data_IF_841040133463
#
_entry.id   IF_841040133463
#
_cell.length_a   1.000
_cell.length_b   1.000
_cell.length_c   1.000
_cell.angle_alpha   90.00
_cell.angle_beta   90.00
_cell.angle_gamma   90.00
#
_symmetry.space_group_name_H-M   'P 1'
#
loop_
_entity.id
_entity.type
_entity.pdbx_description
1 polymer ?
#
# COMPACT_ATOMS: atom_id res chain seq x y z
N UNK A 1 -6.59 -45.56 2.69
CA UNK A 1 -6.62 -44.75 1.55
C UNK A 1 -6.12 -43.56 1.97
N UNK A 2 -4.88 -42.89 1.58
CA UNK A 2 -4.67 -41.76 1.90
C UNK A 2 -5.09 -40.68 1.27
N UNK A 3 -5.77 -39.13 1.96
CA UNK A 3 -6.24 -38.18 1.38
C UNK A 3 -5.51 -37.53 0.18
N UNK A 4 -5.97 -37.03 -0.76
CA UNK A 4 -4.81 -36.65 -2.08
C UNK A 4 -4.51 -35.49 -1.41
N UNK A 5 -2.89 -35.03 -1.61
CA UNK A 5 -2.92 -33.09 -1.14
C UNK A 5 -3.34 -32.24 -1.25
N UNK A 6 -4.14 -31.59 -0.57
CA UNK A 6 -4.88 -30.82 -0.99
C UNK A 6 -3.99 -28.96 -1.36
N UNK A 7 -3.13 -28.85 -2.02
CA UNK A 7 -2.93 -27.65 -2.74
C UNK A 7 -2.11 -27.80 -4.17
N UNK A 8 -3.23 -27.91 -4.93
CA UNK A 8 -2.86 -27.55 -6.75
C UNK A 8 -3.30 -25.89 -6.20
N UNK A 9 -3.01 -24.93 -6.44
CA UNK A 9 -3.33 -23.49 -6.79
C UNK A 9 -2.67 -23.62 -7.74
N UNK A 10 -3.31 -23.07 -8.48
CA UNK A 10 -3.46 -22.92 -10.51
C UNK A 10 -2.69 -22.72 -10.47
N UNK A 11 -1.78 -22.95 -11.84
CA UNK A 11 -0.73 -22.25 -11.84
C UNK A 11 -1.05 -20.95 -13.35
N UNK A 12 0.06 -20.28 -12.98
CA UNK A 12 -0.38 -19.49 -13.57
C UNK A 12 -0.71 -17.66 -12.80
N UNK A 13 -0.86 -16.70 -13.38
CA UNK A 13 -1.36 -15.36 -13.31
C UNK A 13 -2.86 -15.20 -13.75
N UNK A 14 -3.64 -14.37 -12.45
CA UNK A 14 -4.26 -13.92 -13.04
C UNK A 14 -4.43 -13.14 -14.75
N UNK A 15 -5.44 -13.29 -15.30
CA UNK A 15 -5.17 -12.59 -16.59
C UNK A 15 -5.82 -10.89 -16.71
N UNK A 16 -6.60 -10.33 -15.49
CA UNK A 16 -6.66 -9.23 -14.90
C UNK A 16 -5.95 -8.18 -14.51
N UNK A 17 -5.20 -9.27 -14.26
CA UNK A 17 -3.82 -8.78 -13.43
C UNK A 17 -3.06 -8.16 -14.35
N UNK A 18 -2.66 -9.16 -15.46
CA UNK A 18 -1.61 -9.29 -16.09
C UNK A 18 -1.50 -7.93 -17.53
N UNK A 19 -3.15 -8.17 -17.88
CA UNK A 19 -4.02 -7.07 -18.33
C UNK A 19 -3.51 -5.46 -17.77
N UNK A 20 -3.61 -5.38 -16.70
CA UNK A 20 -3.67 -4.18 -16.00
C UNK A 20 -2.35 -3.63 -15.79
N UNK A 21 -1.44 -4.53 -15.59
CA UNK A 21 0.15 -4.43 -15.36
C UNK A 21 0.66 -3.62 -17.16
N UNK A 22 -0.09 -4.46 -18.35
CA UNK A 22 0.03 -4.11 -19.21
C UNK A 22 -0.10 -2.67 -19.90
N UNK A 23 -1.17 -2.06 -18.89
CA UNK A 23 -1.47 -0.91 -19.28
C UNK A 23 -2.48 -0.41 -19.58
N UNK A 24 -3.34 -1.67 -20.00
CA UNK A 24 -4.83 -2.04 -20.56
C UNK A 24 -5.81 -1.10 -20.14
N UNK A 25 -5.96 -0.84 -18.50
CA UNK A 25 -6.52 -0.32 -16.99
C UNK A 25 -6.75 -0.90 -16.22
N UNK A 26 -7.68 -0.56 -15.49
CA UNK A 26 -7.45 -1.39 -13.88
C UNK A 26 -8.05 -2.76 -14.12
N UNK A 27 -7.65 -3.40 -13.15
CA UNK A 27 -8.64 -4.83 -12.39
C UNK A 27 -9.70 -4.68 -13.21
N UNK A 28 -10.71 -4.24 -12.60
CA UNK A 28 -11.98 -4.16 -13.23
C UNK A 28 -12.24 -3.64 -14.08
N UNK A 29 -11.53 -2.92 -15.20
CA UNK A 29 -11.61 -2.70 -16.42
C UNK A 29 -11.05 -3.78 -17.26
N UNK A 30 -10.38 -4.40 -17.02
CA UNK A 30 -9.95 -5.67 -17.68
C UNK A 30 -10.31 -6.71 -17.52
N UNK A 31 -11.40 -6.90 -16.30
CA UNK A 31 -12.43 -8.05 -15.91
C UNK A 31 -13.76 -7.52 -17.18
N UNK A 32 -14.25 -6.31 -16.96
CA UNK A 32 -15.26 -5.93 -17.98
C UNK A 32 -14.75 -6.48 -19.80
N UNK A 33 -13.47 -6.21 -20.24
CA UNK A 33 -13.06 -6.30 -21.14
C UNK A 33 -12.95 -7.62 -21.57
N UNK A 34 -12.70 -8.80 -20.64
CA UNK A 34 -12.54 -10.23 -20.75
C UNK A 34 -13.97 -10.78 -20.61
N UNK A 35 -14.90 -10.30 -19.99
CA UNK A 35 -16.55 -10.69 -19.96
C UNK A 35 -17.11 -10.20 -21.63
N UNK A 36 -17.06 -8.91 -21.80
CA UNK A 36 -17.68 -8.54 -23.55
C UNK A 36 -16.53 -9.54 -24.28
N UNK A 37 -15.76 -10.77 -24.15
CA UNK A 37 -15.10 -11.02 -25.08
C UNK A 37 -14.42 -10.58 -26.08
N UNK A 38 -13.55 -9.93 -25.56
CA UNK A 38 -12.43 -8.63 -26.25
C UNK A 38 -11.09 -8.94 -25.83
N UNK A 39 -11.04 -9.88 -25.29
CA UNK A 39 -9.42 -10.31 -24.67
C UNK A 39 -9.44 -12.04 -25.24
N UNK A 40 -8.18 -12.42 -25.99
CA UNK A 40 -8.13 -13.80 -26.66
C UNK A 40 -6.78 -14.22 -25.49
N UNK A 41 -6.10 -15.50 -25.46
CA UNK A 41 -5.53 -16.19 -25.19
C UNK A 41 -4.53 -17.60 -25.86
N UNK A 42 -3.85 -17.32 -26.73
CA UNK A 42 -3.27 -17.94 -27.32
C UNK A 42 -4.45 -18.56 -28.69
N UNK A 43 -5.74 -17.26 -29.15
CA UNK A 43 -6.41 -17.83 -29.88
C UNK A 43 -7.67 -17.64 -29.73
N UNK A 44 -7.80 -18.01 -28.18
CA UNK A 44 -8.86 -18.51 -27.17
C UNK A 44 -9.87 -17.15 -26.90
N UNK A 45 -11.00 -17.34 -26.92
CA UNK A 45 -11.81 -16.17 -26.14
C UNK A 45 -11.46 -16.55 -24.09
N UNK A 46 -10.96 -15.78 -23.45
CA UNK A 46 -10.64 -15.74 -22.35
C UNK A 46 -12.03 -15.55 -21.47
N UNK A 47 -12.38 -16.05 -20.64
CA UNK A 47 -12.77 -15.89 -19.67
C UNK A 47 -12.43 -15.58 -18.07
N UNK A 48 -14.11 -14.75 -17.35
CA UNK A 48 -13.49 -14.66 -15.80
C UNK A 48 -12.77 -15.40 -15.34
N UNK A 49 -11.40 -15.23 -14.45
CA UNK A 49 -11.01 -16.12 -13.66
C UNK A 49 -9.66 -16.83 -14.47
N UNK A 50 -10.02 -16.32 -15.76
CA UNK A 50 -8.54 -17.21 -16.86
C UNK A 50 -7.59 -17.07 -16.05
N UNK A 51 -6.27 -18.16 -15.81
CA UNK A 51 -5.07 -17.77 -15.55
C UNK A 51 -3.82 -17.90 -17.18
N UNK A 52 -3.03 -17.21 -16.77
CA UNK A 52 -2.04 -17.03 -17.90
C UNK A 52 -0.19 -17.32 -17.17
N UNK A 53 0.42 -17.49 -18.32
CA UNK A 53 1.92 -17.60 -17.75
C UNK A 53 2.29 -16.27 -19.25
N UNK A 54 2.08 -15.10 -18.25
CA UNK A 54 2.85 -14.05 -18.90
C UNK A 54 4.02 -14.11 -19.83
N UNK A 55 4.82 -14.58 -19.66
CA UNK A 55 6.05 -15.14 -19.97
C UNK A 55 5.44 -15.81 -21.46
N UNK A 56 5.24 -17.19 -21.82
CA UNK A 56 4.54 -18.24 -22.64
C UNK A 56 3.07 -17.88 -23.51
N UNK A 57 2.53 -17.20 -22.75
CA UNK A 57 0.92 -16.88 -23.75
C UNK A 57 0.87 -15.58 -24.19
N UNK A 58 0.62 -16.11 -25.22
CA UNK A 58 -0.06 -14.45 -26.66
C UNK A 58 -1.28 -14.59 -26.21
N UNK A 59 -1.27 -13.12 -25.68
CA UNK A 59 -2.80 -12.38 -24.86
C UNK A 59 -2.85 -10.92 -26.03
N UNK A 60 -4.16 -11.36 -26.68
CA UNK A 60 -4.72 -9.84 -27.58
C UNK A 60 -6.26 -9.41 -26.99
N UNK A 61 -5.74 -7.99 -27.25
CA UNK A 61 -7.33 -7.66 -26.41
C UNK A 61 -7.63 -7.03 -27.68
N UNK A 62 -9.29 -6.98 -28.50
CA UNK A 62 -9.08 -6.70 -29.62
C UNK A 62 -8.75 -7.00 -30.63
N UNK A 63 -7.94 -7.52 -30.98
CA UNK A 63 -7.02 -8.31 -31.98
C UNK A 63 -5.85 -8.01 -31.61
N UNK A 64 -5.63 -6.86 -30.79
CA UNK A 64 -4.36 -6.40 -31.28
C UNK A 64 -2.98 -7.31 -29.88
N UNK A 65 -2.04 -8.15 -30.01
CA UNK A 65 -1.44 -8.40 -29.14
C UNK A 65 -0.41 -7.25 -28.12
N UNK A 66 -0.72 -7.53 -26.65
CA UNK A 66 0.02 -6.94 -26.27
C UNK A 66 1.20 -7.01 -25.11
N UNK A 67 1.96 -6.05 -25.32
CA UNK A 67 3.29 -6.47 -24.13
C UNK A 67 3.26 -6.58 -22.92
N UNK A 68 3.33 -7.79 -22.56
CA UNK A 68 3.23 -8.24 -21.13
C UNK A 68 4.27 -7.67 -20.36
N UNK A 69 5.72 -7.44 -20.94
CA UNK A 69 6.68 -7.30 -20.46
C UNK A 69 7.34 -5.58 -20.35
N UNK A 70 6.36 -4.78 -19.78
CA UNK A 70 6.58 -3.75 -18.99
C UNK A 70 7.60 -3.86 -17.71
N UNK A 71 8.65 -2.94 -17.91
CA UNK A 71 9.39 -2.76 -16.51
C UNK A 71 8.76 -2.31 -15.57
N UNK A 72 8.77 -3.36 -14.57
CA UNK A 72 8.68 -2.69 -13.06
C UNK A 72 9.17 -1.41 -12.70
N UNK A 73 8.69 0.22 -12.59
CA UNK A 73 8.88 1.06 -12.10
C UNK A 73 8.31 1.63 -10.84
N UNK A 74 9.23 2.48 -10.08
CA UNK A 74 8.72 2.82 -8.63
C UNK A 74 9.46 4.31 -8.54
N UNK A 75 8.60 5.10 -8.31
CA UNK A 75 8.26 6.31 -8.38
C UNK A 75 8.34 6.86 -6.51
N UNK A 76 9.11 7.38 -6.32
CA UNK A 76 8.92 8.40 -4.69
C UNK A 76 8.44 9.92 -5.10
N UNK A 77 7.23 10.47 -4.99
CA UNK A 77 6.86 11.11 -4.97
C UNK A 77 6.38 12.51 -3.84
N UNK A 78 7.31 13.74 -3.53
CA UNK A 78 6.73 14.23 -2.75
C UNK A 78 5.78 15.08 -2.71
N UNK A 79 4.06 13.95 -2.19
CA UNK A 79 2.65 14.17 -2.81
C UNK A 79 2.60 16.02 -2.28
N UNK A 80 2.31 17.10 -2.64
CA UNK A 80 1.73 18.48 -2.26
C UNK A 80 0.54 18.12 -1.89
N UNK A 81 0.12 19.48 -0.78
CA UNK A 81 -1.34 19.48 -0.10
C UNK A 81 -2.40 20.04 -1.85
N UNK A 82 -3.58 19.59 -1.58
CA UNK A 82 -4.51 19.57 -2.67
C UNK A 82 -4.45 18.99 -3.81
N UNK A 83 -3.71 17.99 -3.57
CA UNK A 83 -3.79 16.49 -4.48
C UNK A 83 -4.38 15.61 -4.27
N UNK A 84 -5.33 14.81 -5.40
CA UNK A 84 -6.24 13.30 -4.43
C UNK A 84 -4.81 12.44 -4.78
N UNK A 85 -5.10 11.34 -3.79
CA UNK A 85 -4.34 10.29 -3.80
C UNK A 85 -5.43 8.95 -4.56
N UNK A 86 -5.48 8.92 -6.17
CA UNK A 86 -6.10 8.36 -6.81
C UNK A 86 -5.89 8.24 -8.37
N UNK A 87 -5.86 6.92 -9.24
CA UNK A 87 -5.65 6.63 -10.30
C UNK A 87 -6.61 7.55 -11.33
N UNK A 88 -7.84 7.83 -10.90
CA UNK A 88 -8.67 8.72 -11.40
C UNK A 88 -9.61 9.58 -10.40
N UNK A 89 -10.26 10.20 -10.98
CA UNK A 89 -11.17 11.78 -10.34
C UNK A 89 -12.27 12.05 -10.75
N UNK A 90 -13.51 11.59 -10.28
CA UNK A 90 -14.44 12.15 -10.96
C UNK A 90 -14.86 13.56 -10.88
N UNK A 91 -14.43 14.18 -10.04
CA UNK A 91 -14.75 15.56 -10.15
C UNK A 91 -13.70 16.26 -10.67
N UNK A 92 -12.94 15.85 -11.45
CA UNK A 92 -11.87 16.26 -11.88
C UNK A 92 -10.73 16.83 -11.47
N UNK A 93 -10.54 16.83 -9.48
CA UNK A 93 -9.33 17.18 -9.06
C UNK A 93 -8.04 17.08 -9.47
N UNK A 94 -7.01 17.81 -9.46
CA UNK A 94 -5.68 17.07 -9.46
C UNK A 94 -5.30 15.71 -8.98
N UNK A 95 -4.85 14.98 -10.05
CA UNK A 95 -4.48 13.74 -8.94
C UNK A 95 -2.88 13.08 -9.08
N UNK A 96 -2.29 12.15 -7.86
CA UNK A 96 -1.53 11.55 -8.09
C UNK A 96 -0.50 11.36 -9.34
N UNK A 97 -1.19 11.05 -9.34
CA UNK A 97 -0.46 10.07 -11.41
C UNK A 97 -0.44 11.36 -12.67
N UNK A 98 -1.10 12.54 -12.53
CA UNK A 98 -0.54 13.54 -12.91
C UNK A 98 0.76 13.97 -12.65
N UNK A 99 1.09 13.80 -11.99
CA UNK A 99 2.30 14.40 -11.12
C UNK A 99 3.76 13.32 -11.27
N UNK A 100 3.65 12.43 -12.16
CA UNK A 100 4.83 11.31 -12.36
C UNK A 100 4.67 11.15 -13.79
N UNK A 101 5.91 10.62 -14.62
CA UNK A 101 5.45 9.93 -16.22
C UNK A 101 3.90 9.00 -16.45
N UNK A 102 3.31 9.55 -17.60
CA UNK A 102 1.76 8.91 -17.75
C UNK A 102 2.16 7.08 -17.89
N UNK A 103 3.19 6.71 -18.48
CA UNK A 103 3.86 5.66 -18.89
C UNK A 103 4.65 5.53 -18.44
N UNK A 104 5.35 3.91 -17.91
CA UNK A 104 3.85 2.87 -17.94
C UNK A 104 2.88 3.57 -16.96
N UNK A 105 1.90 3.48 -17.22
CA UNK A 105 0.76 3.42 -16.17
C UNK A 105 0.91 2.91 -14.48
N UNK A 106 0.84 3.79 -13.56
CA UNK A 106 1.30 3.10 -12.60
C UNK A 106 0.22 3.85 -11.68
N UNK A 107 0.13 3.69 -10.04
CA UNK A 107 -0.94 3.47 -9.43
C UNK A 107 -0.13 3.73 -7.89
N UNK A 108 -0.88 4.98 -7.12
CA UNK A 108 -0.64 5.07 -5.74
C UNK A 108 -0.64 3.97 -4.88
N UNK A 109 0.85 3.65 -4.13
CA UNK A 109 0.57 2.36 -2.95
C UNK A 109 0.19 3.32 -1.63
N UNK A 110 -0.64 2.63 -1.50
CA UNK A 110 -1.83 3.45 -0.50
C UNK A 110 -1.80 5.04 -0.47
N UNK A 111 -1.92 5.70 0.58
CA UNK A 111 -3.36 7.08 0.05
C UNK A 111 -2.39 7.79 1.24
N UNK A 112 -2.91 9.02 0.88
CA UNK A 112 -2.37 10.57 1.63
C UNK A 112 -3.75 10.70 1.50
N UNK A 113 -4.21 11.86 2.47
CA UNK A 113 -5.42 12.43 1.98
C UNK A 113 -4.96 13.55 1.40
N UNK A 114 -6.02 14.56 0.56
CA UNK A 114 -6.33 15.43 -0.06
C UNK A 114 -5.01 16.59 0.71
N UNK A 115 -5.15 17.09 2.01
CA UNK A 115 -4.71 17.82 2.54
C UNK A 115 -3.55 17.63 3.30
N UNK A 116 -2.92 16.27 3.20
CA UNK A 116 -1.73 15.85 3.73
C UNK A 116 -0.63 15.69 2.70
N UNK A 117 0.62 15.92 2.96
CA UNK A 117 1.79 15.98 2.10
C UNK A 117 2.53 14.90 2.57
N UNK A 118 3.50 15.16 1.77
CA UNK A 118 5.15 13.95 1.99
C UNK A 118 5.21 12.99 1.10
N UNK A 119 5.83 11.79 1.44
CA UNK A 119 6.56 10.72 0.69
C UNK A 119 5.09 9.76 -0.16
N UNK A 120 5.08 9.49 -0.97
CA UNK A 120 3.80 8.65 -1.67
C UNK A 120 5.12 7.72 -2.64
N UNK A 121 4.24 6.09 -2.68
CA UNK A 121 4.92 5.58 -3.78
C UNK A 121 4.14 5.68 -4.66
N UNK A 122 4.44 5.46 -6.26
CA UNK A 122 3.49 5.07 -6.72
C UNK A 122 4.31 4.07 -7.96
N UNK A 123 3.76 2.82 -8.65
CA UNK A 123 3.89 1.68 -9.29
C UNK A 123 3.19 1.07 -10.07
N UNK A 124 4.14 0.23 -10.85
CA UNK A 124 2.79 -0.75 -11.78
C UNK A 124 3.14 -2.17 -11.10
N UNK A 125 3.92 -2.60 -9.90
CA UNK A 125 3.69 -3.71 -9.00
C UNK A 125 2.91 -3.99 -8.05
N UNK A 126 1.97 -4.45 -8.64
CA UNK A 126 1.00 -5.09 -7.67
C UNK A 126 1.47 -6.01 -6.36
N UNK A 127 1.81 -6.45 -6.29
CA UNK A 127 2.51 -7.76 -5.39
C UNK A 127 3.51 -7.02 -4.21
N UNK A 128 4.06 -5.64 -4.73
CA UNK A 128 4.77 -4.99 -3.99
C UNK A 128 3.49 -3.95 -2.96
N UNK A 129 2.85 -3.80 -4.05
CA UNK A 129 1.64 -2.72 -2.98
C UNK A 129 0.94 -3.28 -2.40
N UNK A 130 0.99 -4.59 -2.48
CA UNK A 130 -0.37 -5.40 -1.46
C UNK A 130 0.65 -5.62 -0.26
N UNK A 131 1.80 -6.14 -0.85
CA UNK A 131 2.91 -6.65 0.74
C UNK A 131 2.55 -4.82 1.28
N UNK A 132 2.75 -4.08 0.86
CA UNK A 132 3.27 -2.23 1.44
C UNK A 132 2.16 -1.59 1.99
N UNK A 133 1.11 -2.13 1.71
CA UNK A 133 -0.70 -1.96 2.23
C UNK A 133 -1.52 -2.62 3.51
N UNK A 134 -1.43 -3.77 2.88
CA UNK A 134 -1.98 -4.84 3.40
C UNK A 134 -1.45 -4.77 5.36
N UNK A 135 -2.28 -4.50 6.28
CA UNK A 135 -1.95 -4.65 7.18
C UNK A 135 -1.40 -5.40 8.50
N UNK A 136 -1.40 -6.97 7.60
CA UNK A 136 -0.96 -8.06 8.22
C UNK A 136 0.74 -7.44 7.84
N UNK A 137 1.20 -6.87 7.06
CA UNK A 137 2.45 -6.54 6.68
C UNK A 137 3.27 -5.45 7.69
N UNK A 138 2.75 -4.68 8.20
CA UNK A 138 2.97 -4.01 9.42
C UNK A 138 4.21 -2.70 8.80
N UNK A 139 4.27 -2.92 7.72
CA UNK A 139 4.82 -1.56 7.62
C UNK A 139 5.05 -0.02 7.46
N UNK A 140 6.37 0.28 8.58
CA UNK A 140 6.18 1.69 9.11
C UNK A 140 5.90 2.76 8.10
N UNK A 141 5.22 3.52 8.75
CA UNK A 141 4.96 5.11 8.06
C UNK A 141 5.70 6.27 9.13
N UNK A 142 6.30 6.94 8.93
CA UNK A 142 6.50 8.36 9.84
C UNK A 142 5.86 9.25 9.35
N UNK A 143 5.16 10.46 10.27
CA UNK A 143 5.12 11.56 10.39
C UNK A 143 5.27 12.52 10.94
N UNK A 144 5.44 13.64 10.42
CA UNK A 144 5.69 14.87 11.30
C UNK A 144 4.21 15.78 10.78
N UNK A 145 3.45 15.84 12.68
CA UNK A 145 2.55 17.16 12.76
C UNK A 145 2.70 17.95 13.75
N UNK A 146 2.37 19.44 12.80
CA UNK A 146 2.60 20.65 13.38
C UNK A 146 0.62 20.39 13.87
N UNK A 147 0.82 20.66 15.13
CA UNK A 147 -0.58 20.40 16.08
C UNK A 147 -0.66 21.82 16.78
N UNK A 148 -2.12 22.08 17.18
CA UNK A 148 -2.22 22.98 17.86
C UNK A 148 -1.76 22.81 19.37
N UNK A 149 -1.34 23.52 20.40
CA UNK A 149 -0.58 23.74 21.64
C UNK A 149 0.72 22.90 21.30
N UNK A 150 1.39 22.66 23.10
CA UNK A 150 2.29 21.90 23.23
C UNK A 150 2.30 20.71 23.22
N UNK A 151 2.33 19.15 23.00
CA UNK A 151 1.74 18.14 23.74
C UNK A 151 2.75 17.52 25.38
N UNK A 152 2.13 17.11 26.05
CA UNK A 152 2.84 17.09 27.49
C UNK A 152 3.31 15.52 27.43
N UNK A 153 4.38 15.58 28.66
CA UNK A 153 4.59 14.31 28.69
C UNK A 153 3.84 12.99 28.37
N UNK A 154 2.75 13.41 29.13
CA UNK A 154 1.61 12.30 29.12
C UNK A 154 0.93 12.04 28.08
N UNK A 155 0.63 13.12 27.29
CA UNK A 155 0.08 13.01 25.53
C UNK A 155 0.83 12.25 24.94
N UNK A 156 2.37 12.42 24.98
CA UNK A 156 2.94 11.17 24.50
C UNK A 156 3.03 10.18 24.75
N UNK A 157 2.88 9.47 25.95
CA UNK A 157 2.77 8.10 26.39
C UNK A 157 1.22 7.91 25.98
N UNK A 158 0.06 8.78 26.16
CA UNK A 158 -0.97 8.16 25.31
C UNK A 158 -0.95 7.83 24.23
N UNK A 159 0.20 8.39 23.38
CA UNK A 159 0.11 8.30 21.63
C UNK A 159 0.83 7.09 21.68
N UNK A 160 2.15 6.50 22.36
CA UNK A 160 2.35 5.56 22.18
C UNK A 160 2.16 4.19 22.88
N UNK A 161 1.41 4.11 24.24
CA UNK A 161 -0.14 3.33 24.54
C UNK A 161 -0.94 2.76 23.40
N UNK A 162 -1.33 3.54 22.31
CA UNK A 162 -2.46 3.71 21.80
C UNK A 162 -4.19 4.50 22.22
N UNK A 163 -4.50 4.73 21.36
CA UNK A 163 -5.69 5.70 21.67
C UNK A 163 -6.84 5.03 21.69
N UNK A 164 -8.12 5.53 21.74
CA UNK A 164 -9.07 4.69 21.59
C UNK A 164 -10.01 6.12 20.82
N UNK A 165 -10.49 5.21 19.59
CA UNK A 165 -10.95 6.21 18.60
C UNK A 165 -12.21 5.40 18.31
N UNK A 166 -13.24 6.43 17.06
CA UNK A 166 -14.41 5.50 17.21
C UNK A 166 -14.27 4.38 16.41
N UNK A 167 -13.78 3.62 16.12
CA UNK A 167 -13.21 2.29 15.04
C UNK A 167 -12.63 1.06 16.07
N UNK A 168 -12.16 2.20 17.21
CA UNK A 168 -11.76 1.16 18.53
C UNK A 168 -9.82 1.73 18.28
N UNK A 169 -9.68 0.91 19.99
CA UNK A 169 -7.91 1.16 20.22
C UNK A 169 -7.17 1.35 18.62
N UNK A 170 -6.05 2.29 18.80
CA UNK A 170 -5.02 2.29 17.81
C UNK A 170 -4.01 1.27 18.33
N UNK A 171 -3.04 0.83 17.36
CA UNK A 171 -2.05 -0.22 17.97
C UNK A 171 -1.20 0.72 18.46
N UNK A 172 -0.26 0.45 19.28
CA UNK A 172 0.88 1.21 19.93
C UNK A 172 1.68 1.64 19.20
N UNK A 173 2.40 3.00 18.83
CA UNK A 173 3.14 4.17 17.91
C UNK A 173 4.55 4.56 18.74
N UNK A 174 5.11 5.29 17.69
CA UNK A 174 6.26 5.74 18.39
C UNK A 174 5.91 7.01 18.48
N UNK A 175 6.24 8.07 19.45
CA UNK A 175 5.88 9.57 19.50
C UNK A 175 6.73 10.45 19.98
N UNK A 176 7.42 11.13 19.75
CA UNK A 176 8.15 11.99 20.32
C UNK A 176 7.98 13.62 19.60
N UNK A 177 8.54 14.90 20.24
CA UNK A 177 8.15 16.02 20.18
C UNK A 177 9.48 16.65 19.99
N UNK A 178 9.41 17.61 18.56
CA UNK A 178 10.51 18.30 18.35
C UNK A 178 9.47 19.87 18.62
N UNK A 179 10.15 20.51 19.69
CA UNK A 179 9.89 21.58 20.08
C UNK A 179 9.08 22.72 19.22
N UNK A 180 8.55 23.93 19.46
CA UNK A 180 7.71 23.67 20.10
C UNK A 180 6.25 22.82 20.36
N UNK A 181 6.31 22.37 19.04
CA UNK A 181 4.37 21.85 18.57
C UNK A 181 4.66 21.30 17.36
N UNK A 182 5.63 20.36 17.00
CA UNK A 182 6.56 19.32 15.84
C UNK A 182 6.16 18.29 16.77
N UNK A 183 4.88 17.25 16.22
CA UNK A 183 5.14 15.73 16.77
C UNK A 183 5.19 15.13 15.52
N UNK A 184 6.54 13.68 16.28
CA UNK A 184 6.82 13.18 15.10
C UNK A 184 6.33 12.03 15.49
N UNK A 185 5.57 11.11 15.03
CA UNK A 185 4.25 9.96 14.54
C UNK A 185 5.16 8.89 13.61
N UNK A 186 5.43 7.59 14.49
CA UNK A 186 5.74 6.36 13.67
C UNK A 186 4.76 5.21 13.91
N UNK A 187 4.04 4.83 13.10
CA UNK A 187 2.24 4.05 13.13
C UNK A 187 2.46 2.96 12.34
N UNK A 188 2.22 1.92 12.12
CA UNK A 188 2.81 0.14 11.17
C UNK A 188 0.76 0.54 10.73
N UNK A 189 -0.03 0.46 11.33
CA UNK A 189 -1.54 0.74 10.60
C UNK A 189 -1.57 1.70 9.91
N UNK A 190 -2.91 1.84 8.81
CA UNK A 190 -3.21 2.66 8.23
C UNK A 190 -4.88 2.76 8.19
N UNK A 191 -5.26 3.09 9.11
CA UNK A 191 -6.80 3.60 9.00
C UNK A 191 -7.07 4.90 8.82
N UNK A 192 -8.59 5.15 8.23
CA UNK A 192 -9.10 6.47 7.70
C UNK A 192 -8.39 7.95 8.33
N UNK A 193 -7.43 8.71 8.14
CA UNK A 193 -7.12 9.40 8.98
C UNK A 193 -7.04 9.60 10.08
N UNK A 194 -5.82 8.51 10.23
CA UNK A 194 -5.38 7.90 11.79
C UNK A 194 -4.64 9.28 12.30
N UNK A 195 -3.65 9.48 11.51
CA UNK A 195 -2.84 10.27 12.86
C UNK A 195 -3.64 11.76 13.05
N UNK A 196 -4.44 12.45 12.28
CA UNK A 196 -5.29 13.28 12.88
C UNK A 196 -6.01 13.19 14.21
N UNK A 197 -6.98 11.93 13.87
CA UNK A 197 -7.74 11.39 14.37
C UNK A 197 -7.11 11.03 16.07
N UNK A 198 -5.97 10.61 15.99
CA UNK A 198 -4.79 10.00 16.93
C UNK A 198 -4.54 11.35 18.13
N UNK A 199 -4.38 12.58 17.22
CA UNK A 199 -3.91 13.98 17.72
C UNK A 199 -5.41 14.44 18.26
N UNK A 200 -6.16 14.78 17.58
CA UNK A 200 -7.73 15.22 17.85
C UNK A 200 -8.14 14.53 19.30
N UNK A 201 -7.84 13.44 19.78
CA UNK A 201 -8.45 12.57 20.93
C UNK A 201 -7.86 12.72 22.17
N UNK A 202 -6.21 13.25 21.54
CA UNK A 202 -5.63 13.68 22.38
C UNK A 202 -5.67 15.52 22.82
N UNK A 203 -6.28 15.78 22.37
CA UNK A 203 -6.71 17.37 22.38
C UNK A 203 -5.64 18.15 22.04
N UNK A 204 -4.97 17.86 20.63
CA UNK A 204 -4.00 18.47 20.09
C UNK A 204 -4.58 18.41 18.30
N UNK A 205 -5.42 18.69 17.33
CA UNK A 205 -5.86 19.16 16.25
C UNK A 205 -4.27 19.24 15.52
N UNK A 206 -4.40 18.27 14.18
CA UNK A 206 -3.48 18.85 13.16
C UNK A 206 -3.73 20.17 12.27
N UNK A 207 -2.71 20.77 12.70
CA UNK A 207 -2.38 21.98 11.72
C UNK A 207 -1.96 21.29 10.29
N UNK A 208 -1.06 20.77 10.19
CA UNK A 208 0.08 20.28 8.97
C UNK A 208 0.32 18.95 9.35
N UNK A 209 0.36 17.93 8.19
CA UNK A 209 0.63 16.62 8.71
C UNK A 209 1.67 16.58 7.16
N UNK A 210 3.03 15.80 7.20
CA UNK A 210 3.79 15.69 5.98
C UNK A 210 4.15 13.76 6.99
N UNK A 211 3.85 13.41 5.47
CA UNK A 211 4.61 11.68 5.55
C UNK A 211 6.25 12.11 5.36
N UNK A 212 6.73 11.62 6.05
CA UNK A 212 8.80 11.66 6.38
C UNK A 212 9.38 10.37 5.76
N UNK A 213 8.39 9.35 6.53
CA UNK A 213 9.40 7.72 5.84
C UNK A 213 8.38 6.74 5.56
N UNK A 214 8.33 5.97 4.58
CA UNK A 214 7.36 4.84 4.39
C UNK A 214 8.46 3.39 4.74
N UNK A 215 8.53 2.41 5.30
CA UNK A 215 9.51 1.39 5.86
C UNK A 215 11.14 2.29 5.43
N UNK A 216 11.94 1.65 5.10
CA UNK A 216 13.24 2.07 5.17
C UNK A 216 13.23 3.86 4.10
N UNK A 217 12.36 4.28 3.32
CA UNK A 217 12.74 4.70 2.36
C UNK A 217 12.44 6.16 3.27
N UNK A 218 13.21 6.86 3.22
CA UNK A 218 12.98 8.64 3.33
C UNK A 218 14.03 9.58 2.46
N UNK A 219 13.34 10.30 2.28
CA UNK A 219 13.89 11.74 1.21
C UNK A 219 13.44 12.80 1.81
N UNK A 220 14.96 13.72 2.80
CA UNK A 220 14.46 14.90 3.15
C UNK A 220 14.92 16.21 1.67
N UNK A 221 15.59 15.84 0.88
CA UNK A 221 16.20 16.72 -0.39
C UNK A 221 14.79 16.90 -1.52
N UNK A 222 13.71 15.76 -1.68
CA UNK A 222 12.91 15.38 -1.97
C UNK A 222 11.47 16.86 -2.43
N UNK A 223 11.77 17.93 -3.38
CA UNK A 223 11.03 18.82 -3.26
C UNK A 223 9.27 18.54 -3.19
N UNK A 224 8.39 19.38 -2.53
CA UNK A 224 7.45 18.85 -2.96
C UNK A 224 6.64 19.31 -4.53
N UNK A 225 6.01 18.42 -4.54
CA UNK A 225 5.36 18.51 -6.19
C UNK A 225 6.31 17.99 -7.25
N UNK A 226 7.48 17.44 -6.53
CA UNK A 226 8.83 16.68 -7.33
C UNK A 226 8.75 15.08 -7.08
N UNK A 227 9.09 14.20 -7.64
CA UNK A 227 9.26 12.80 -7.91
C UNK A 227 10.38 12.38 -8.21
N UNK A 228 10.86 10.74 -7.94
CA UNK A 228 12.29 10.44 -8.47
C UNK A 228 11.92 8.77 -8.51
N UNK A 229 12.89 8.03 -9.17
CA UNK A 229 13.05 6.48 -9.25
C UNK A 229 13.71 6.02 -7.68
N UNK A 230 12.97 4.72 -7.45
CA UNK A 230 13.77 4.55 -6.23
C UNK A 230 14.99 3.54 -7.26
N UNK A 231 15.98 3.60 -6.10
CA UNK A 231 16.91 2.94 -6.61
C UNK A 231 16.93 1.33 -6.25
N UNK A 232 17.76 0.57 -7.00
CA UNK A 232 17.44 -0.92 -7.07
C UNK A 232 17.51 -1.62 -5.46
N UNK A 233 18.36 -0.87 -5.11
CA UNK A 233 19.02 -0.94 -2.92
C UNK A 233 17.47 -0.35 -2.36
N UNK A 234 16.70 0.03 -2.61
CA UNK A 234 15.43 1.18 -2.12
C UNK A 234 14.87 0.29 -2.84
N UNK A 235 14.16 -0.43 -3.33
CA UNK A 235 13.16 -1.35 -3.79
C UNK A 235 13.39 -2.73 -3.06
N UNK A 236 14.61 -3.67 -3.42
CA UNK A 236 15.21 -4.50 -2.43
C UNK A 236 14.90 -4.52 -0.83
N UNK A 237 15.35 -3.53 -0.39
CA UNK A 237 14.78 -2.86 1.17
C UNK A 237 13.61 -3.17 1.50
N UNK A 238 12.49 -2.62 0.63
CA UNK A 238 10.85 -2.68 0.83
C UNK A 238 10.14 -4.30 0.64
N UNK A 239 11.00 -4.89 0.04
CA UNK A 239 10.71 -6.40 -0.54
C UNK A 239 11.08 -6.70 0.85
N UNK A 240 12.26 -6.78 1.29
CA UNK A 240 12.88 -7.72 2.66
C UNK A 240 12.15 -7.17 3.65
N UNK A 241 11.95 -6.16 3.91
CA UNK A 241 11.32 -5.54 4.75
C UNK A 241 9.63 -6.12 5.47
N UNK A 242 9.28 -6.05 4.24
CA UNK A 242 7.08 -6.88 3.88
C UNK A 242 7.56 -8.42 4.17
N UNK A 243 8.91 -8.88 4.01
CA UNK A 243 8.97 -9.96 3.81
C UNK A 243 9.35 -10.79 5.16
N UNK A 244 10.35 -9.98 5.83
CA UNK A 244 10.56 -10.17 7.54
C UNK A 244 9.61 -10.01 8.10
N UNK A 245 8.38 -8.89 8.25
CA UNK A 245 7.19 -8.84 9.12
C UNK A 245 6.39 -9.89 8.70
N UNK A 246 6.17 -10.29 7.25
CA UNK A 246 4.54 -11.44 7.13
C UNK A 246 5.65 -12.85 7.52
N UNK A 247 6.78 -13.14 7.98
CA UNK A 247 7.45 -14.58 8.78
C UNK A 247 7.05 -14.48 9.92
N UNK A 248 7.30 -12.69 10.79
CA UNK A 248 7.18 -12.66 11.66
C UNK A 248 5.28 -12.38 12.19
N UNK A 249 4.59 -12.62 11.32
CA UNK A 249 3.58 -12.27 11.84
C UNK A 249 3.10 -14.07 11.91
N UNK A 250 3.42 -14.48 10.90
CA UNK A 250 2.87 -16.23 10.82
C UNK A 250 3.21 -17.02 12.15
N UNK A 251 4.81 -16.42 12.52
CA UNK A 251 5.18 -17.00 13.56
C UNK A 251 4.79 -16.65 14.54
N UNK A 252 3.64 -15.62 14.83
CA UNK A 252 3.16 -15.39 15.77
C UNK A 252 1.94 -15.76 15.73
N UNK A 253 0.97 -15.89 14.95
CA UNK A 253 -0.07 -17.00 14.79
C UNK A 253 -0.15 -18.28 15.20
N UNK A 254 0.96 -18.82 14.76
CA UNK A 254 1.17 -19.84 14.96
C UNK A 254 1.15 -20.54 16.32
N UNK A 255 2.29 -19.22 16.76
CA UNK A 255 2.33 -19.42 18.23
C UNK A 255 0.96 -19.45 19.27
N UNK A 256 -0.02 -18.44 18.78
CA UNK A 256 -0.78 -17.86 19.62
C UNK A 256 -1.92 -19.38 19.41
N UNK A 257 -1.94 -20.03 17.79
CA UNK A 257 -2.93 -21.10 17.73
C UNK A 257 -2.24 -22.32 18.51
N UNK A 258 -1.04 -23.13 18.86
CA UNK A 258 -0.50 -23.44 19.95
C UNK A 258 -0.91 -23.23 21.08
N UNK A 259 -1.15 -22.10 21.53
CA UNK A 259 -1.25 -21.96 22.94
C UNK A 259 -2.84 -22.52 22.98
N UNK A 260 -3.52 -21.97 22.24
CA UNK A 260 -4.93 -22.23 22.37
C UNK A 260 -5.62 -23.39 22.26
N UNK A 261 -4.35 -24.22 21.59
CA UNK A 261 -4.61 -25.75 21.77
C UNK A 261 -4.32 -26.47 22.94
N UNK A 262 -3.42 -25.89 23.11
CA UNK A 262 -2.78 -26.84 24.65
C UNK A 262 -3.80 -26.42 25.98
N UNK A 263 -4.47 -24.44 25.97
CA UNK A 263 -5.58 -24.64 27.37
C UNK A 263 -6.76 -25.28 26.60
N UNK A 264 -6.98 -25.43 25.04
CA UNK A 264 -8.10 -26.43 25.16
C UNK A 264 -8.11 -28.16 25.90
N UNK A 265 -6.97 -28.33 25.97
CA UNK A 265 -6.60 -30.07 26.23
C UNK A 265 -6.36 -30.03 27.52
N UNK A 266 -6.59 -29.04 28.35
CA UNK A 266 -6.01 -28.83 29.94
C UNK A 266 -7.55 -28.82 30.22
N UNK A 267 -8.77 -28.93 29.65
CA UNK A 267 -10.33 -29.19 30.09
C UNK A 267 -10.98 -29.79 29.91
#
# INVERSE_FOLDING_TARGET
>A
MPLPPLDDEPEGERLQKVLARAGIGSRRHSEELIADGKVTVNGEVAVLGRRVDAEEDRIEVEGVPISVREGLVYYLLNKPASVVTTASDPEGRRTVVELVPAEPRVFPVGRLDYETEGLLLLTNDGDLTHRLTHPSFGVEKEYLAEVEGTPSRGVLRMLREGVELDDGPTAPAQASLDPPNLLKLTIHEGRNRQVRRMCEAVGHPVIRLVRTRIGPIADRTLKPGTWRLLTPDEVRALETQAAGIAKASEKAERKAAGAARHAADEQ
#
